data_IF_304663447367
#
_entry.id   IF_304663447367
#
_cell.length_a   1.000
_cell.length_b   1.000
_cell.length_c   1.000
_cell.angle_alpha   90.00
_cell.angle_beta   90.00
_cell.angle_gamma   90.00
#
_symmetry.space_group_name_H-M   'P 1'
#
loop_
_entity.id
_entity.type
_entity.pdbx_description
1 polymer ?
#
# COMPACT_ATOMS: atom_id res chain seq x y z
N UNK A 1 -32.82 -6.12 -14.19
CA UNK A 1 -31.58 -6.33 -13.25
C UNK A 1 -30.16 -5.58 -14.56
N UNK A 2 -29.22 -4.88 -13.69
CA UNK A 2 -27.99 -4.39 -14.43
C UNK A 2 -26.82 -5.50 -14.08
N UNK A 3 -25.67 -5.92 -15.05
CA UNK A 3 -24.77 -6.53 -14.82
C UNK A 3 -23.50 -5.23 -15.79
N UNK A 4 -22.38 -5.55 -15.95
CA UNK A 4 -21.29 -5.21 -16.21
C UNK A 4 -20.43 -6.08 -16.29
N UNK A 5 -19.92 -5.71 -18.15
CA UNK A 5 -19.34 -7.04 -18.48
C UNK A 5 -17.94 -6.25 -19.25
N UNK A 6 -16.93 -7.15 -19.73
CA UNK A 6 -15.66 -6.63 -20.34
C UNK A 6 -16.10 -6.98 -21.30
N UNK A 7 -15.68 -6.53 -22.68
CA UNK A 7 -15.60 -6.67 -23.68
C UNK A 7 -14.15 -6.35 -24.09
N UNK A 8 -13.46 -7.54 -25.09
CA UNK A 8 -12.65 -6.88 -25.40
C UNK A 8 -12.58 -7.63 -27.23
N UNK A 9 -11.13 -6.90 -28.23
CA UNK A 9 -11.70 -6.46 -29.44
C UNK A 9 -12.69 -5.86 -30.21
N UNK A 10 -12.49 -4.53 -29.42
CA UNK A 10 -13.34 -3.76 -30.01
C UNK A 10 -12.13 -1.94 -30.11
N UNK A 11 -11.76 -1.51 -31.32
CA UNK A 11 -10.92 -1.12 -31.45
C UNK A 11 -11.32 0.35 -32.23
N UNK A 12 -12.83 0.07 -32.83
CA UNK A 12 -13.71 1.53 -33.15
C UNK A 12 -14.46 1.73 -33.03
N UNK A 13 -15.87 2.69 -33.26
CA UNK A 13 -16.97 3.04 -32.81
C UNK A 13 -17.82 2.05 -33.73
N UNK A 14 -17.14 1.46 -34.56
CA UNK A 14 -18.30 0.42 -35.85
C UNK A 14 -18.23 -0.35 -34.75
N UNK A 15 -16.94 -1.18 -34.14
CA UNK A 15 -16.59 -2.47 -33.48
C UNK A 15 -17.95 -2.35 -31.98
N UNK A 16 -17.91 -0.48 -31.09
CA UNK A 16 -18.88 -0.55 -30.20
C UNK A 16 -20.24 -1.24 -31.19
N UNK A 17 -20.63 0.09 -31.72
CA UNK A 17 -22.68 -0.60 -32.02
C UNK A 17 -22.67 -1.63 -32.98
N UNK A 18 -21.26 -2.28 -33.37
CA UNK A 18 -21.54 -4.05 -33.54
C UNK A 18 -22.14 -4.74 -32.54
N UNK A 19 -21.48 -4.29 -31.39
CA UNK A 19 -21.38 -5.59 -30.01
C UNK A 19 -22.92 -4.60 -29.32
N UNK A 20 -23.06 -3.34 -29.55
CA UNK A 20 -24.39 -3.30 -28.73
C UNK A 20 -25.71 -3.48 -29.38
N UNK A 21 -25.40 -3.67 -30.63
CA UNK A 21 -26.62 -4.16 -31.37
C UNK A 21 -26.84 -5.77 -31.32
N UNK A 22 -25.49 -6.47 -31.58
CA UNK A 22 -26.03 -7.87 -30.97
C UNK A 22 -26.44 -8.24 -29.78
N UNK A 23 -25.86 -7.77 -28.56
CA UNK A 23 -26.47 -7.66 -27.34
C UNK A 23 -28.01 -7.50 -27.05
N UNK A 24 -28.55 -6.00 -28.08
CA UNK A 24 -29.87 -5.71 -27.54
C UNK A 24 -30.88 -6.23 -28.20
N UNK A 25 -29.92 -7.47 -29.19
CA UNK A 25 -31.74 -8.34 -29.75
C UNK A 25 -31.78 -9.74 -29.31
N UNK A 26 -30.68 -10.12 -28.03
CA UNK A 26 -31.27 -11.24 -26.93
C UNK A 26 -32.25 -10.86 -26.47
N UNK A 27 -32.97 -11.95 -26.86
CA UNK A 27 -34.19 -12.27 -25.75
C UNK A 27 -34.04 -12.27 -23.96
N UNK A 28 -34.64 -11.20 -23.83
CA UNK A 28 -34.77 -11.35 -22.06
C UNK A 28 -33.52 -9.78 -21.76
N UNK A 29 -32.94 -9.38 -22.85
CA UNK A 29 -32.16 -8.26 -22.81
C UNK A 29 -33.27 -6.96 -22.91
N UNK A 30 -33.40 -5.89 -22.30
CA UNK A 30 -33.85 -4.89 -22.19
C UNK A 30 -33.52 -3.55 -22.99
N UNK A 31 -31.70 -3.57 -22.54
CA UNK A 31 -31.28 -2.84 -22.84
C UNK A 31 -30.30 -3.18 -22.69
N UNK A 32 -28.87 -3.00 -24.13
CA UNK A 32 -27.03 -3.45 -23.92
C UNK A 32 -26.70 -1.83 -23.94
N UNK A 33 -25.61 -1.15 -23.20
CA UNK A 33 -25.32 -0.10 -23.92
C UNK A 33 -23.33 -0.58 -23.79
N UNK A 34 -22.60 0.40 -24.85
CA UNK A 34 -21.03 0.25 -24.70
C UNK A 34 -20.42 0.97 -24.75
N UNK A 35 -19.68 0.76 -23.94
CA UNK A 35 -18.21 1.75 -23.91
C UNK A 35 -17.05 1.19 -24.27
N UNK A 36 -16.82 2.15 -25.33
CA UNK A 36 -15.73 1.72 -25.80
C UNK A 36 -14.33 2.15 -26.14
N UNK A 37 -14.15 3.51 -25.24
CA UNK A 37 -12.65 4.12 -24.37
C UNK A 37 -12.60 3.08 -23.09
N UNK A 38 -13.62 2.71 -22.20
CA UNK A 38 -13.91 2.13 -20.72
C UNK A 38 -13.76 0.22 -20.96
N UNK A 39 -13.96 0.29 -22.66
CA UNK A 39 -14.08 -1.54 -23.09
C UNK A 39 -15.18 -2.55 -22.47
N UNK A 40 -16.29 -2.01 -22.14
CA UNK A 40 -17.41 -2.38 -21.24
C UNK A 40 -18.70 -2.53 -21.93
N UNK A 41 -19.75 -2.99 -21.63
CA UNK A 41 -20.72 -3.60 -22.17
C UNK A 41 -21.86 -3.49 -20.81
N UNK A 42 -22.28 -2.82 -20.64
CA UNK A 42 -23.41 -2.68 -19.11
C UNK A 42 -24.79 -3.35 -19.78
N UNK A 43 -25.29 -4.54 -19.58
CA UNK A 43 -26.31 -4.89 -20.18
C UNK A 43 -27.54 -4.88 -19.05
N UNK A 44 -28.49 -4.44 -19.23
CA UNK A 44 -30.35 -4.14 -18.56
C UNK A 44 -30.74 -5.60 -19.11
N UNK A 45 -31.38 -7.08 -18.18
CA UNK A 45 -31.97 -7.85 -18.41
C UNK A 45 -32.91 -8.34 -17.85
N UNK A 46 -34.04 -9.03 -18.43
CA UNK A 46 -35.13 -9.03 -17.36
C UNK A 46 -35.53 -10.31 -16.55
N UNK A 47 -34.46 -11.22 -16.71
CA UNK A 47 -33.86 -12.73 -16.45
C UNK A 47 -32.40 -13.10 -16.69
N UNK A 48 -31.73 -13.67 -15.73
CA UNK A 48 -30.28 -13.68 -15.54
C UNK A 48 -30.28 -14.80 -17.07
N UNK A 49 -29.28 -13.96 -17.81
CA UNK A 49 -28.68 -14.84 -19.38
C UNK A 49 -26.86 -15.11 -18.65
N UNK A 50 -26.91 -16.18 -19.03
CA UNK A 50 -25.58 -17.04 -18.76
C UNK A 50 -24.64 -16.31 -19.86
N UNK A 51 -22.74 -16.11 -19.21
CA UNK A 51 -22.18 -15.35 -19.60
C UNK A 51 -21.80 -16.33 -21.33
N UNK A 52 -22.06 -17.19 -21.74
CA UNK A 52 -22.01 -18.66 -22.37
C UNK A 52 -22.27 -18.33 -23.82
N UNK A 53 -23.94 -17.55 -23.33
CA UNK A 53 -25.04 -17.10 -24.51
C UNK A 53 -24.93 -16.00 -24.71
N UNK A 54 -24.01 -14.73 -24.45
CA UNK A 54 -23.81 -13.26 -24.43
C UNK A 54 -22.51 -13.73 -25.49
N UNK A 55 -21.66 -14.47 -25.00
CA UNK A 55 -20.63 -14.99 -25.66
C UNK A 55 -21.07 -15.35 -27.67
N UNK A 56 -21.49 -16.31 -27.13
CA UNK A 56 -22.60 -16.97 -28.71
C UNK A 56 -23.17 -15.46 -29.65
N UNK A 57 -23.55 -14.62 -29.02
CA UNK A 57 -24.09 -13.25 -29.72
C UNK A 57 -22.75 -12.39 -30.35
N UNK A 58 -21.69 -12.78 -30.20
CA UNK A 58 -20.80 -11.84 -30.62
C UNK A 58 -20.11 -13.09 -31.31
N UNK A 59 -19.68 -12.46 -32.63
CA UNK A 59 -18.34 -12.92 -33.47
C UNK A 59 -17.04 -13.24 -32.57
N UNK A 60 -16.62 -14.11 -33.13
CA UNK A 60 -15.14 -14.81 -32.33
C UNK A 60 -14.32 -13.27 -32.39
N UNK A 61 -14.43 -12.52 -32.78
CA UNK A 61 -13.54 -11.52 -33.05
C UNK A 61 -13.61 -10.77 -31.48
N UNK A 62 -14.53 -10.75 -30.59
CA UNK A 62 -14.57 -10.01 -29.56
C UNK A 62 -15.17 -11.39 -28.11
N UNK A 63 -14.54 -11.00 -27.46
CA UNK A 63 -13.66 -11.83 -26.25
C UNK A 63 -15.09 -11.00 -24.90
N UNK A 64 -16.19 -11.70 -24.28
CA UNK A 64 -17.04 -11.32 -23.12
C UNK A 64 -16.84 -11.85 -21.97
N UNK A 65 -16.25 -11.12 -20.94
CA UNK A 65 -16.32 -11.83 -19.82
C UNK A 65 -16.83 -11.07 -18.18
N UNK A 66 -17.16 -11.61 -17.12
CA UNK A 66 -18.10 -11.24 -16.49
C UNK A 66 -17.39 -10.33 -14.98
N UNK A 67 -17.69 -9.00 -15.12
CA UNK A 67 -16.81 -8.07 -14.55
C UNK A 67 -16.99 -8.67 -12.82
N UNK A 68 -16.23 -9.70 -12.34
CA UNK A 68 -17.18 -9.96 -11.05
C UNK A 68 -17.06 -9.22 -10.31
N UNK A 69 -17.89 -8.98 -9.16
CA UNK A 69 -18.33 -8.24 -8.68
C UNK A 69 -17.16 -8.05 -7.29
N UNK A 70 -16.89 -9.49 -7.10
CA UNK A 70 -15.77 -9.76 -6.00
C UNK A 70 -14.73 -8.82 -5.99
N UNK A 71 -14.02 -8.31 -7.39
CA UNK A 71 -13.29 -7.18 -7.69
C UNK A 71 -13.61 -5.68 -7.89
N UNK A 72 -14.92 -5.31 -6.79
CA UNK A 72 -15.50 -4.58 -7.10
C UNK A 72 -14.04 -3.22 -6.42
N UNK A 73 -13.02 -2.54 -6.94
CA UNK A 73 -12.80 -1.43 -6.89
C UNK A 73 -13.65 -0.62 -7.25
N UNK A 74 -14.11 -0.04 -6.57
CA UNK A 74 -15.43 0.99 -7.08
C UNK A 74 -14.88 2.10 -8.30
N UNK A 75 -14.97 1.83 -9.44
CA UNK A 75 -15.63 3.48 -10.46
C UNK A 75 -16.32 4.51 -9.39
N UNK A 76 -16.33 4.10 -8.44
CA UNK A 76 -16.76 5.94 -8.21
C UNK A 76 -15.53 6.85 -8.14
N UNK A 77 -16.18 8.06 -8.72
CA UNK A 77 -15.10 8.83 -9.21
C UNK A 77 -14.19 9.11 -8.00
N UNK A 78 -13.00 10.01 -8.71
CA UNK A 78 -11.78 10.27 -8.20
C UNK A 78 -12.27 10.87 -6.79
N UNK A 79 -12.27 10.10 -5.49
CA UNK A 79 -12.40 10.86 -4.76
C UNK A 79 -11.15 11.15 -4.26
N UNK A 80 -10.38 12.60 -4.49
CA UNK A 80 -9.59 12.97 -3.42
C UNK A 80 -9.76 12.68 -2.29
N UNK A 81 -9.72 11.46 -1.87
CA UNK A 81 -9.03 10.66 -0.97
C UNK A 81 -8.10 11.60 -0.36
N UNK A 82 -8.00 12.86 0.74
CA UNK A 82 -6.90 13.45 1.02
C UNK A 82 -6.17 12.53 1.87
N UNK A 83 -4.55 13.35 1.70
CA UNK A 83 -3.58 12.38 1.75
C UNK A 83 -3.73 11.51 3.38
N UNK A 84 -4.26 12.50 3.90
CA UNK A 84 -4.56 12.22 5.36
C UNK A 84 -5.35 10.80 5.79
N UNK A 85 -6.21 10.85 4.81
CA UNK A 85 -7.44 9.74 5.03
C UNK A 85 -6.61 8.19 4.46
N UNK A 86 -5.60 8.42 3.52
CA UNK A 86 -4.65 7.29 3.26
C UNK A 86 -3.42 7.56 4.64
N UNK A 87 -3.39 7.94 5.10
CA UNK A 87 -2.25 7.98 6.11
C UNK A 87 -3.05 7.04 7.54
N UNK A 88 -4.54 7.34 7.75
CA UNK A 88 -5.71 7.00 8.62
C UNK A 88 -4.97 5.32 9.15
N UNK A 89 -4.50 4.19 8.69
CA UNK A 89 -3.98 3.02 9.18
C UNK A 89 -2.93 3.58 10.11
N UNK A 90 -1.85 3.97 9.64
CA UNK A 90 -0.72 4.06 10.12
C UNK A 90 -1.11 5.10 11.42
N UNK A 91 -1.43 6.23 11.44
CA UNK A 91 -2.42 6.54 12.31
C UNK A 91 -2.87 6.19 13.67
N UNK A 92 -3.64 5.01 13.05
CA UNK A 92 -3.80 4.43 13.93
C UNK A 92 -3.14 3.36 14.89
N UNK A 93 -2.06 2.99 14.52
CA UNK A 93 -0.96 1.91 14.66
C UNK A 93 -0.08 2.83 15.26
N UNK A 94 0.35 4.18 15.32
CA UNK A 94 0.72 4.69 15.82
C UNK A 94 0.04 5.14 17.43
N UNK A 95 -1.25 5.30 17.12
CA UNK A 95 -1.81 5.54 18.51
C UNK A 95 -1.91 4.13 19.43
N UNK A 96 -1.85 3.45 19.35
CA UNK A 96 -1.93 1.90 19.55
C UNK A 96 -0.35 1.64 20.50
N UNK A 97 0.38 2.28 19.45
CA UNK A 97 1.91 1.93 20.05
C UNK A 97 2.24 3.44 21.42
N UNK A 98 1.29 4.00 20.76
CA UNK A 98 1.58 5.35 21.68
C UNK A 98 1.25 5.05 23.47
N UNK A 99 -0.05 4.44 23.45
CA UNK A 99 -1.35 3.97 24.06
C UNK A 99 -0.61 3.01 24.86
N UNK A 100 -0.33 1.89 24.08
CA UNK A 100 0.86 1.03 24.98
C UNK A 100 1.63 1.27 25.77
N UNK A 101 2.96 2.24 25.34
CA UNK A 101 4.00 2.21 25.59
C UNK A 101 3.31 3.63 27.11
N UNK A 102 2.42 4.18 27.10
CA UNK A 102 2.34 4.96 28.33
C UNK A 102 1.92 4.31 29.10
N UNK A 103 0.89 3.08 28.83
CA UNK A 103 0.28 2.30 29.76
C UNK A 103 1.17 1.72 30.46
N UNK A 104 2.69 0.85 29.51
CA UNK A 104 3.66 0.46 30.40
C UNK A 104 4.27 0.68 31.64
N UNK A 105 4.74 2.14 30.97
CA UNK A 105 5.34 3.32 31.80
C UNK A 105 4.35 4.37 32.88
N UNK A 106 3.13 3.68 33.19
CA UNK A 106 2.64 5.22 33.89
C UNK A 106 2.84 4.99 35.34
N UNK A 107 3.35 4.04 35.78
CA UNK A 107 3.77 3.88 37.40
C UNK A 107 4.72 2.99 37.89
N UNK A 108 6.05 3.84 38.23
CA UNK A 108 6.38 4.68 38.29
C UNK A 108 6.72 5.65 36.87
N UNK A 109 6.06 6.69 36.35
CA UNK A 109 6.55 7.74 35.10
C UNK A 109 8.28 7.37 34.75
N UNK A 110 8.57 6.63 33.59
CA UNK A 110 10.07 6.95 33.15
C UNK A 110 9.86 7.24 31.74
N UNK A 111 10.04 8.65 30.75
CA UNK A 111 10.32 8.96 30.14
C UNK A 111 11.51 8.29 29.31
N UNK A 112 12.10 7.67 29.95
CA UNK A 112 13.30 6.78 29.26
C UNK A 112 12.88 5.05 28.83
N UNK A 113 12.01 4.63 29.70
CA UNK A 113 11.47 3.40 29.49
C UNK A 113 10.35 3.74 28.23
N UNK A 114 9.63 4.52 28.65
CA UNK A 114 8.46 5.24 27.37
C UNK A 114 9.45 5.26 26.36
N UNK A 115 9.93 5.71 25.74
CA UNK A 115 10.69 6.35 24.34
C UNK A 115 11.21 4.65 24.04
N UNK A 116 12.00 3.48 24.85
CA UNK A 116 12.60 2.22 24.53
C UNK A 116 11.01 1.50 24.41
N UNK A 117 10.12 1.79 24.81
CA UNK A 117 9.31 0.66 24.47
C UNK A 117 8.66 0.94 23.33
N UNK A 118 8.45 2.73 22.92
CA UNK A 118 7.63 3.04 21.84
C UNK A 118 8.23 2.64 20.92
N UNK A 119 9.65 3.00 21.02
CA UNK A 119 10.82 2.74 19.77
C UNK A 119 10.65 1.08 19.54
N UNK A 120 10.59 0.25 20.73
CA UNK A 120 10.47 -1.13 20.27
C UNK A 120 9.27 -1.84 19.80
N UNK A 121 8.10 -1.05 20.51
CA UNK A 121 7.16 -2.00 19.72
C UNK A 121 6.81 -1.09 18.28
N UNK A 122 7.52 -0.09 18.26
CA UNK A 122 7.38 0.59 16.77
C UNK A 122 7.86 -0.69 16.03
N UNK A 123 9.27 -1.09 16.22
CA UNK A 123 9.99 -2.10 15.05
C UNK A 123 9.45 -3.62 15.26
N UNK A 124 8.72 -3.90 16.31
CA UNK A 124 8.27 -4.89 15.79
C UNK A 124 7.09 -4.67 15.31
N UNK A 125 5.93 -3.81 15.30
CA UNK A 125 4.72 -4.09 14.35
C UNK A 125 5.11 -3.25 12.93
N UNK A 126 6.17 -1.96 12.74
CA UNK A 126 6.04 -2.39 11.49
C UNK A 126 7.11 -3.48 10.73
N UNK A 127 7.82 -3.88 11.35
CA UNK A 127 8.66 -5.45 11.03
C UNK A 127 7.19 -6.47 10.71
N UNK A 128 6.84 -6.52 11.42
CA UNK A 128 5.79 -7.75 11.09
C UNK A 128 4.38 -7.06 9.70
N UNK A 129 4.01 -6.33 9.46
CA UNK A 129 3.57 -5.54 8.20
C UNK A 129 4.72 -5.69 6.93
N UNK A 130 5.98 -5.40 6.97
CA UNK A 130 7.04 -6.05 6.31
C UNK A 130 7.11 -7.58 5.95
N UNK A 131 6.85 -8.01 6.73
CA UNK A 131 6.87 -9.61 7.23
C UNK A 131 5.82 -9.81 6.32
N UNK A 132 4.57 -10.02 6.31
CA UNK A 132 3.61 -10.31 5.51
C UNK A 132 3.79 -10.30 4.24
N UNK A 133 4.43 -8.72 3.38
CA UNK A 133 4.60 -9.12 2.54
C UNK A 133 6.12 -8.81 1.96
N UNK A 134 6.97 -10.27 2.27
CA UNK A 134 8.62 -10.46 2.37
C UNK A 134 8.81 -10.43 0.38
N UNK A 135 7.60 -10.86 -0.58
CA UNK A 135 7.98 -10.76 -1.99
C UNK A 135 8.07 -9.39 -2.27
N UNK A 136 6.61 -8.19 -2.04
CA UNK A 136 6.83 -7.17 -2.51
C UNK A 136 7.72 -6.10 -1.62
N UNK A 137 8.18 -5.71 -0.23
CA UNK A 137 8.61 -5.27 0.62
C UNK A 137 9.72 -4.87 0.00
N UNK A 138 10.85 -5.59 -0.39
CA UNK A 138 12.03 -5.50 -0.78
C UNK A 138 12.06 -4.77 -2.04
N UNK A 139 11.04 -5.15 -3.06
CA UNK A 139 11.20 -4.64 -4.11
C UNK A 139 10.91 -3.00 -3.90
N UNK A 140 10.29 -3.13 -3.36
CA UNK A 140 9.34 -1.46 -2.63
C UNK A 140 10.33 -0.75 -1.55
N UNK A 141 11.08 -1.34 -1.02
CA UNK A 141 12.15 -0.42 -0.13
C UNK A 141 13.43 0.07 -1.17
N UNK A 142 13.79 -0.91 -1.98
CA UNK A 142 15.13 -0.55 -2.91
C UNK A 142 14.73 0.99 -3.75
N UNK A 143 13.50 1.16 -4.09
CA UNK A 143 13.10 2.10 -4.54
C UNK A 143 13.18 3.73 -3.64
N UNK A 144 13.56 3.71 -2.47
CA UNK A 144 13.86 5.08 -1.99
C UNK A 144 15.23 4.74 -0.68
N UNK A 145 15.24 3.41 -0.51
CA UNK A 145 16.63 3.48 0.48
C UNK A 145 17.68 3.16 -0.24
N UNK A 146 18.55 3.90 -0.60
CA UNK A 146 20.05 3.76 -1.33
C UNK A 146 20.93 2.57 -0.94
N UNK A 147 20.44 2.24 0.84
CA UNK A 147 21.41 0.31 0.55
C UNK A 147 20.96 -0.48 0.18
N UNK A 148 19.44 -0.46 0.25
CA UNK A 148 18.98 -1.29 -1.15
C UNK A 148 18.87 -1.34 -2.11
N UNK A 149 18.66 -0.63 -2.47
CA UNK A 149 18.79 -0.21 -3.84
C UNK A 149 20.62 -0.47 -4.64
N UNK A 150 21.88 -0.74 -3.61
CA UNK A 150 22.90 -1.10 -4.14
C UNK A 150 23.33 -2.73 -3.88
N UNK A 151 22.42 -2.77 -2.86
CA UNK A 151 22.45 -4.50 -1.60
C UNK A 151 21.56 -5.08 -2.32
N UNK A 152 20.45 -5.61 -2.87
CA UNK A 152 19.44 -6.17 -3.02
C UNK A 152 18.88 -7.23 -1.67
N UNK A 153 20.08 -7.83 -1.22
CA UNK A 153 19.78 -8.70 -0.35
C UNK A 153 19.25 -8.01 0.86
N UNK A 154 19.75 -6.98 1.10
CA UNK A 154 19.38 -5.67 2.35
C UNK A 154 17.75 -5.67 2.61
N UNK A 155 17.66 -5.55 1.79
CA UNK A 155 16.02 -5.47 1.87
C UNK A 155 14.82 -6.41 1.92
N UNK A 156 15.89 -7.93 1.44
CA UNK A 156 15.05 -8.89 2.06
C UNK A 156 15.51 -9.05 3.49
N UNK A 157 16.84 -8.83 4.54
CA UNK A 157 17.17 -9.15 5.85
C UNK A 157 16.53 -7.76 6.57
N UNK A 158 16.33 -6.69 6.02
CA UNK A 158 15.62 -5.61 6.83
C UNK A 158 14.88 -5.66 7.62
N UNK A 159 13.49 -6.64 7.52
CA UNK A 159 12.53 -6.73 8.32
C UNK A 159 12.83 -7.57 9.73
N UNK A 160 13.95 -8.54 9.64
CA UNK A 160 14.88 -9.35 10.73
C UNK A 160 15.37 -8.34 11.22
N UNK A 161 15.84 -7.57 10.62
CA UNK A 161 16.65 -6.26 11.24
C UNK A 161 16.16 -5.86 12.62
N UNK A 162 14.87 -5.10 11.96
CA UNK A 162 14.07 -4.48 12.60
C UNK A 162 13.34 -5.35 13.66
N UNK A 163 12.88 -6.48 13.65
CA UNK A 163 12.57 -7.32 14.58
C UNK A 163 13.83 -7.88 16.08
N UNK A 164 15.23 -7.93 15.70
CA UNK A 164 16.03 -7.26 16.37
C UNK A 164 16.63 -6.27 17.25
N UNK A 165 16.18 -5.39 16.71
CA UNK A 165 16.31 -4.26 17.63
C UNK A 165 14.79 -3.55 18.26
N UNK A 166 13.70 -3.86 17.56
CA UNK A 166 12.64 -3.97 18.45
C UNK A 166 12.86 -5.03 19.89
N UNK A 167 13.35 -5.79 19.87
CA UNK A 167 13.48 -6.81 20.79
C UNK A 167 14.48 -6.37 21.75
N UNK A 168 15.80 -5.73 21.24
CA UNK A 168 16.79 -5.30 21.89
C UNK A 168 16.62 -4.44 22.67
N UNK A 169 15.44 -3.36 22.02
CA UNK A 169 15.00 -2.07 23.10
C UNK A 169 13.69 -2.60 23.82
N UNK A 170 12.57 -3.55 23.69
CA UNK A 170 11.60 -3.87 24.83
C UNK A 170 12.36 -4.62 25.98
N UNK A 171 13.54 -5.58 25.59
CA UNK A 171 14.05 -5.92 26.81
C UNK A 171 15.62 -5.30 27.01
N UNK A 172 16.18 -4.46 26.68
CA UNK A 172 16.68 -3.99 27.34
C UNK A 172 17.87 -4.59 26.98
N UNK A 173 18.31 -4.95 26.00
CA UNK A 173 19.81 -5.67 25.69
C UNK A 173 20.92 -4.60 24.75
N UNK A 174 21.75 -4.73 25.10
CA UNK A 174 22.36 -3.43 24.22
C UNK A 174 22.13 -2.23 23.80
N UNK A 175 21.34 -1.60 24.59
CA UNK A 175 20.35 -0.30 23.48
C UNK A 175 21.59 0.84 23.50
N UNK A 176 22.93 0.85 23.75
CA UNK A 176 24.07 1.81 23.36
C UNK A 176 24.03 1.54 21.38
N UNK A 177 24.48 0.33 21.52
CA UNK A 177 24.34 -0.40 20.28
C UNK A 177 23.22 -0.25 19.18
N UNK A 178 21.98 -0.62 20.15
CA UNK A 178 20.76 -0.39 19.09
C UNK A 178 20.21 0.92 18.65
N UNK A 179 21.09 1.77 19.62
CA UNK A 179 20.26 3.19 19.19
C UNK A 179 21.50 3.77 17.89
N UNK A 180 22.29 3.51 18.36
CA UNK A 180 23.80 3.75 16.61
C UNK A 180 23.06 2.89 15.50
N UNK A 181 23.06 1.74 15.83
CA UNK A 181 22.58 0.86 14.19
C UNK A 181 20.77 1.83 14.10
N UNK A 182 20.10 1.63 14.67
CA UNK A 182 19.20 2.72 14.49
C UNK A 182 18.94 3.72 13.54
N UNK A 183 20.37 4.69 14.11
CA UNK A 183 20.61 5.82 13.75
C UNK A 183 21.27 6.08 11.86
N UNK A 184 22.28 4.62 11.94
CA UNK A 184 22.67 4.42 11.08
C UNK A 184 21.95 4.07 9.75
N UNK A 185 20.90 2.93 10.20
CA UNK A 185 20.15 2.13 9.22
C UNK A 185 18.65 3.39 8.89
N UNK A 186 18.49 4.08 9.89
CA UNK A 186 17.07 5.10 9.69
C UNK A 186 17.79 6.59 8.83
N UNK A 187 19.01 6.96 8.96
CA UNK A 187 19.53 8.26 8.59
C UNK A 187 19.99 7.83 6.52
N UNK A 188 20.46 6.66 6.71
CA UNK A 188 20.45 6.20 5.31
C UNK A 188 19.16 6.25 4.53
N UNK A 189 18.19 5.65 5.32
CA UNK A 189 16.76 5.52 4.41
C UNK A 189 15.88 6.97 4.65
N UNK A 190 16.56 7.58 5.44
CA UNK A 190 15.79 9.20 5.39
C UNK A 190 16.86 9.98 4.41
N UNK A 191 17.80 10.19 3.97
CA UNK A 191 18.45 10.52 3.04
C UNK A 191 17.98 10.43 1.52
N UNK A 192 17.37 8.69 1.19
CA UNK A 192 17.24 8.69 0.36
C UNK A 192 15.63 8.83 0.09
N UNK A 193 14.65 8.89 1.38
CA UNK A 193 13.50 9.52 1.59
C UNK A 193 13.51 10.64 1.03
N UNK A 194 14.17 11.85 1.68
CA UNK A 194 14.25 13.21 1.56
C UNK A 194 14.97 13.40 -0.12
N UNK A 195 15.54 12.38 -1.03
CA UNK A 195 15.83 12.63 -1.85
C UNK A 195 14.80 12.66 -2.84
N UNK A 196 13.60 11.24 -2.74
CA UNK A 196 12.66 10.92 -3.29
C UNK A 196 11.70 12.25 -3.48
N UNK A 197 11.49 12.60 -2.12
CA UNK A 197 10.41 13.69 -2.31
C UNK A 197 10.88 14.85 -2.51
N UNK A 198 12.12 15.39 -2.50
CA UNK A 198 12.74 16.48 -3.71
C UNK A 198 12.45 16.38 -4.77
N UNK A 199 12.66 15.40 -5.38
CA UNK A 199 12.56 15.34 -6.71
C UNK A 199 11.42 15.31 -7.45
N UNK A 200 10.34 15.18 -6.68
CA UNK A 200 8.88 15.66 -7.49
C UNK A 200 8.73 15.21 -8.43
N UNK A 201 9.42 13.94 -8.79
CA UNK A 201 9.29 13.27 -10.20
C UNK A 201 7.87 12.71 -10.13
N UNK A 202 6.93 13.43 -10.93
CA UNK A 202 5.48 12.63 -10.76
C UNK A 202 6.26 11.71 -12.39
N UNK A 203 6.19 10.54 -12.02
CA UNK A 203 6.74 9.65 -13.04
C UNK A 203 4.76 9.39 -13.26
N UNK A 204 4.26 9.46 -13.94
CA UNK A 204 2.96 9.69 -15.17
C UNK A 204 3.33 7.91 -15.55
N UNK A 205 1.89 7.72 -15.13
CA UNK A 205 1.50 5.88 -14.68
C UNK A 205 1.75 5.17 -15.92
N UNK A 206 2.44 4.27 -15.95
CA UNK A 206 1.46 2.85 -16.55
C UNK A 206 1.96 1.55 -15.82
N UNK A 207 1.23 0.83 -15.81
CA UNK A 207 1.21 -0.64 -15.26
C UNK A 207 1.81 -1.27 -13.52
N UNK A 208 0.70 -1.70 -12.95
CA UNK A 208 1.18 -2.81 -11.83
C UNK A 208 0.68 -2.03 -10.70
N UNK A 209 -0.41 -2.42 -10.03
CA UNK A 209 -1.03 -2.84 -8.93
C UNK A 209 -0.37 -3.25 -7.86
N UNK A 210 -0.39 -3.67 -5.90
CA UNK A 210 -1.88 -4.09 -6.12
C UNK A 210 -1.43 -3.48 -4.35
N UNK A 211 -3.15 -3.29 -3.89
CA UNK A 211 -3.14 -3.42 -2.12
C UNK A 211 -3.14 -2.35 -1.86
N UNK A 212 -1.97 -1.35 -0.96
CA UNK A 212 -1.86 -0.72 -0.25
C UNK A 212 -1.35 0.86 -1.11
N UNK A 213 -1.74 1.40 -2.45
CA UNK A 213 -0.88 2.78 -2.43
C UNK A 213 -0.79 4.03 -1.52
N UNK A 214 -0.29 3.73 -0.55
CA UNK A 214 -0.17 4.93 0.48
C UNK A 214 1.16 6.03 0.08
N UNK A 215 1.02 7.17 0.14
CA UNK A 215 2.36 7.92 -0.22
C UNK A 215 3.68 7.49 0.96
N UNK A 216 3.92 6.15 0.79
CA UNK A 216 4.68 5.36 1.31
C UNK A 216 5.85 6.30 1.99
N UNK A 217 6.65 7.16 1.35
CA UNK A 217 8.02 7.86 1.12
C UNK A 217 7.06 8.98 2.26
N UNK A 218 6.26 9.74 2.78
CA UNK A 218 5.59 10.63 3.52
C UNK A 218 5.42 10.35 4.98
N UNK A 219 5.25 9.07 4.95
CA UNK A 219 4.88 8.56 5.97
C UNK A 219 5.97 7.82 6.46
N UNK A 220 6.86 7.17 5.65
CA UNK A 220 8.55 6.88 6.22
C UNK A 220 9.00 7.89 6.65
N UNK A 221 9.01 8.60 6.17
CA UNK A 221 9.72 10.13 6.32
C UNK A 221 9.36 10.66 7.93
N UNK A 222 8.50 10.69 8.49
CA UNK A 222 7.68 11.23 9.92
C UNK A 222 8.19 10.01 10.58
N UNK A 223 7.84 8.59 10.38
CA UNK A 223 8.59 7.75 11.12
C UNK A 223 9.64 7.65 11.63
N UNK A 224 10.66 7.60 10.62
CA UNK A 224 11.94 7.95 10.75
C UNK A 224 12.77 9.10 11.44
N UNK A 225 11.80 9.93 10.93
CA UNK A 225 12.09 11.48 12.11
C UNK A 225 11.91 11.19 13.43
N UNK A 226 10.58 10.50 13.75
CA UNK A 226 10.42 10.79 14.98
C UNK A 226 11.52 9.81 15.88
N UNK A 227 11.51 8.29 15.16
CA UNK A 227 12.10 7.78 15.59
C UNK A 227 14.25 8.10 15.68
N UNK A 228 14.48 8.63 14.63
CA UNK A 228 15.50 9.53 14.71
C UNK A 228 15.55 10.21 16.21
N UNK A 229 14.84 11.32 16.20
CA UNK A 229 14.92 12.21 17.45
C UNK A 229 14.77 11.86 18.82
N UNK A 230 13.63 10.22 18.95
CA UNK A 230 14.25 9.83 20.25
C UNK A 230 15.53 8.78 20.03
N UNK A 231 15.68 8.63 19.24
CA UNK A 231 17.45 8.13 19.57
C UNK A 231 18.61 9.03 19.67
N UNK A 232 18.75 9.80 19.12
CA UNK A 232 19.28 11.02 19.32
C UNK A 232 18.97 11.79 21.02
N UNK A 233 18.21 11.85 21.52
CA UNK A 233 17.70 12.29 22.77
C UNK A 233 18.37 11.36 23.98
N UNK A 234 17.95 10.17 23.21
CA UNK A 234 18.89 8.98 24.19
C UNK A 234 19.86 8.63 24.37
N UNK A 235 20.85 9.06 23.13
CA UNK A 235 21.86 8.59 23.43
C UNK A 235 22.56 9.78 24.19
N UNK A 236 22.02 11.37 23.93
CA UNK A 236 22.74 12.45 24.23
C UNK A 236 22.38 11.80 25.93
N UNK A 237 21.30 11.38 26.47
CA UNK A 237 21.21 11.14 27.76
C UNK A 237 21.61 9.75 28.31
N UNK A 238 22.24 8.96 27.91
CA UNK A 238 22.96 7.84 28.11
C UNK A 238 24.57 7.97 28.33
N UNK A 239 25.36 9.27 27.33
CA UNK A 239 25.96 9.44 27.19
C UNK A 239 27.07 11.11 27.83
N UNK A 240 25.85 11.58 28.12
CA UNK A 240 25.81 12.84 28.84
C UNK A 240 25.64 12.77 30.64
N UNK A 241 25.71 11.98 30.90
CA UNK A 241 25.04 11.03 32.34
C UNK A 241 26.91 10.28 32.58
#
# INVERSE_FOLDING_TARGET
MKHTYTVTGMTCNGCKSSVEDSLNKLDHVIHASVNLEQQEATIEMSKHIATTTLQNALSDKYTISEKNIFNTTSELKPENKTDLQQLFPLFLIFGYITIASVLLNIKPWSATDFMLDFMGLFYVVFSFFKLLDLKGFPESFKMYDPLAKVVPVYGWVYPFIEVVLGLMFLMRIQIPLALIVTLIILGITTIGVTKTLLDKKAIQCACLGTALKLPMTKATFIENSIMIVMAVIMLIKNYAS
#
